data_IF_533170797384
#
_entry.id   IF_533170797384
#
_cell.length_a   1.000
_cell.length_b   1.000
_cell.length_c   1.000
_cell.angle_alpha   90.00
_cell.angle_beta   90.00
_cell.angle_gamma   90.00
#
_symmetry.space_group_name_H-M   'P 1'
#
loop_
_entity.id
_entity.type
_entity.pdbx_description
1 polymer ?
#
# COMPACT_ATOMS: atom_id res chain seq x y z
N UNK A 1 11.00 -2.90 3.40
CA UNK A 1 10.06 -3.22 4.68
C UNK A 1 8.60 -3.19 4.43
N UNK A 2 8.27 -1.95 4.00
CA UNK A 2 6.66 -1.64 3.96
C UNK A 2 5.87 -2.28 3.24
N UNK A 3 6.13 -2.17 1.73
CA UNK A 3 6.10 -3.22 0.38
C UNK A 3 6.35 -4.79 1.20
N UNK A 4 7.26 -5.19 1.60
CA UNK A 4 7.33 -6.68 1.95
C UNK A 4 6.01 -7.27 2.94
N UNK A 5 5.99 -6.18 4.01
CA UNK A 5 5.00 -6.68 5.02
C UNK A 5 3.61 -6.54 3.77
N UNK A 6 3.48 -5.34 3.38
CA UNK A 6 2.05 -5.38 2.18
C UNK A 6 2.09 -6.78 1.56
N UNK A 7 3.33 -7.44 1.10
CA UNK A 7 2.96 -8.78 0.07
C UNK A 7 2.20 -9.75 0.94
N UNK A 8 3.42 -9.79 2.10
CA UNK A 8 3.22 -10.87 3.33
C UNK A 8 1.66 -10.84 3.53
N UNK A 9 1.22 -9.64 4.40
CA UNK A 9 -0.44 -9.60 4.22
C UNK A 9 -1.33 -10.01 3.46
N UNK A 10 -1.27 -9.08 2.67
CA UNK A 10 -1.81 -9.67 1.12
C UNK A 10 -2.03 -10.86 0.55
N UNK A 11 -0.94 -11.60 0.55
CA UNK A 11 -1.27 -13.21 0.43
C UNK A 11 -1.67 -14.02 1.37
N UNK A 12 -1.57 -14.02 2.58
CA UNK A 12 -1.86 -14.24 3.94
C UNK A 12 -3.62 -14.92 3.94
N UNK A 13 -4.19 -14.14 3.03
CA UNK A 13 -5.66 -14.67 2.98
C UNK A 13 -6.40 -14.10 4.03
N UNK A 14 -6.10 -13.16 4.84
CA UNK A 14 -6.43 -12.82 5.82
C UNK A 14 -6.71 -11.62 6.27
N UNK A 15 -6.48 -10.46 5.00
CA UNK A 15 -5.98 -8.78 4.92
C UNK A 15 -7.57 -8.74 4.77
N UNK A 16 -8.45 -8.09 5.66
CA UNK A 16 -9.87 -7.79 5.27
C UNK A 16 -9.65 -6.36 5.18
N UNK A 17 -8.54 -5.34 6.02
CA UNK A 17 -9.24 -4.28 5.32
C UNK A 17 -7.71 -3.61 5.56
N UNK A 18 -7.43 -2.73 4.86
CA UNK A 18 -6.16 -1.77 4.51
C UNK A 18 -6.84 -0.32 4.42
N UNK A 19 -5.73 0.61 5.11
CA UNK A 19 -6.24 2.29 5.29
C UNK A 19 -4.39 2.68 4.85
N UNK A 20 -4.68 3.81 4.48
CA UNK A 20 -4.10 4.58 3.19
C UNK A 20 -3.96 5.99 3.89
N UNK A 21 -3.03 6.72 5.25
CA UNK A 21 -3.52 7.43 5.40
C UNK A 21 -2.26 8.50 5.46
N UNK A 22 -2.34 9.69 5.90
CA UNK A 22 -1.09 10.88 6.39
C UNK A 22 -0.31 10.97 5.49
N UNK A 23 -0.91 11.24 3.80
CA UNK A 23 -0.49 11.89 2.74
C UNK A 23 -0.52 13.16 2.75
N UNK A 24 0.67 14.12 2.82
CA UNK A 24 0.76 15.64 2.71
C UNK A 24 1.50 15.97 1.26
N UNK A 25 0.64 16.09 0.63
CA UNK A 25 0.90 16.85 -0.70
C UNK A 25 1.78 17.94 -0.71
N UNK A 26 2.10 18.66 0.66
CA UNK A 26 2.86 20.23 0.81
C UNK A 26 4.39 19.65 1.32
N UNK A 27 4.53 18.41 1.20
CA UNK A 27 5.88 17.92 2.07
C UNK A 27 6.02 16.85 0.78
N UNK A 28 5.71 16.09 0.11
CA UNK A 28 5.88 15.28 -0.66
C UNK A 28 6.49 15.56 -2.10
N UNK A 29 8.17 15.50 -1.86
CA UNK A 29 8.95 15.38 -2.97
C UNK A 29 8.56 14.72 -4.11
N UNK A 30 8.25 15.32 -5.44
CA UNK A 30 7.87 14.97 -6.15
C UNK A 30 7.08 13.88 -6.39
N UNK A 31 5.87 13.68 -5.43
CA UNK A 31 4.79 12.87 -5.39
C UNK A 31 5.50 11.61 -4.70
N UNK A 32 6.51 11.23 -4.52
CA UNK A 32 7.32 10.35 -4.15
C UNK A 32 6.37 9.27 -2.77
N UNK A 33 5.92 10.10 -1.52
CA UNK A 33 4.96 9.06 -0.78
C UNK A 33 3.65 8.50 -1.28
N UNK A 34 2.62 9.98 -2.16
CA UNK A 34 1.59 9.51 -3.25
C UNK A 34 1.81 8.10 -4.03
N UNK A 35 2.90 8.16 -4.81
CA UNK A 35 3.59 6.94 -5.61
C UNK A 35 4.04 5.35 -4.84
N UNK A 36 4.50 6.14 -3.54
CA UNK A 36 4.49 5.37 -2.67
C UNK A 36 3.26 4.31 -2.37
N UNK A 37 2.08 4.75 -1.81
CA UNK A 37 1.06 4.51 -1.32
C UNK A 37 0.00 3.78 -2.63
N UNK A 38 0.27 4.51 -3.61
CA UNK A 38 -0.36 3.96 -5.03
C UNK A 38 0.34 2.65 -5.52
N UNK A 39 1.62 2.16 -5.32
CA UNK A 39 2.08 0.82 -5.43
C UNK A 39 1.70 -0.38 -4.30
N UNK A 40 1.38 0.30 -2.79
CA UNK A 40 1.11 -0.73 -2.18
C UNK A 40 -0.34 -1.07 -2.29
N UNK A 41 -1.28 0.15 -2.68
CA UNK A 41 -2.54 -0.20 -3.19
C UNK A 41 -2.98 -1.50 -4.32
N UNK A 42 -1.94 -0.73 -5.12
CA UNK A 42 -2.06 -1.59 -6.46
C UNK A 42 -1.59 -3.10 -6.48
N UNK A 43 -0.70 -3.56 -5.19
CA UNK A 43 -0.29 -4.69 -4.34
C UNK A 43 -1.45 -5.43 -3.81
N UNK A 44 -2.42 -4.95 -3.26
CA UNK A 44 -3.02 -5.32 -2.28
C UNK A 44 -4.23 -5.68 -3.40
N UNK A 45 -4.51 -4.98 -3.49
CA UNK A 45 -6.31 -5.14 -5.15
C UNK A 45 -5.58 -6.07 -6.23
N UNK A 46 -4.18 -6.02 -6.33
CA UNK A 46 -4.24 -6.59 -7.67
C UNK A 46 -3.79 -8.63 -6.98
N UNK A 47 -3.38 -8.65 -6.13
CA UNK A 47 -3.13 -9.65 -5.48
C UNK A 47 -3.44 -10.71 -4.55
N UNK A 48 -4.56 -9.58 -3.70
CA UNK A 48 -5.48 -10.14 -2.92
C UNK A 48 -6.49 -11.12 -3.38
N UNK A 49 -6.61 -12.34 -3.31
CA UNK A 49 -7.35 -13.31 -3.27
C UNK A 49 -8.70 -13.72 -1.98
N UNK A 50 -9.56 -13.91 -2.42
CA UNK A 50 -10.66 -14.35 -1.27
C UNK A 50 -10.67 -15.65 -1.28
#
# INVERSE_FOLDING_TARGET
VIHACTLEATQSGKLALADVVELNPALDVDGRTAKAAARLIHTIVGRHRR
#
